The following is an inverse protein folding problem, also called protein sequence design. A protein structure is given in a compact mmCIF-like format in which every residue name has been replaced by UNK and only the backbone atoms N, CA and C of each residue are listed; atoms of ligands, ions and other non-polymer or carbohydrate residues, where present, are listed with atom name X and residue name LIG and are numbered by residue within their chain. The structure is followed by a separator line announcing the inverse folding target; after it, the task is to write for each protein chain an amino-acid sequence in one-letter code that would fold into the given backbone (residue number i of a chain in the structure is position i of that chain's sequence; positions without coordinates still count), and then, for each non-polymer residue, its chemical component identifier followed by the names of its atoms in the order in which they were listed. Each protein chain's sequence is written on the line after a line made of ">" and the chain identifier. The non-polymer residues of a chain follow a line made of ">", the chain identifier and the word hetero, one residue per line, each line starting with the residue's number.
data_IF_529856992857
#
_entry.id   IF_529856992857
#
_cell.length_a   1.000
_cell.length_b   1.000
_cell.length_c   1.000
_cell.angle_alpha   90.00
_cell.angle_beta   90.00
_cell.angle_gamma   90.00
#
_symmetry.space_group_name_H-M   'P 1'
#
loop_
_entity.id
_entity.type
_entity.pdbx_description
1 polymer ?
#
# COMPACT_ATOMS: atom_id res chain seq x y z
N UNK A 1 -38.84 13.12 47.81
CA UNK A 1 -38.32 12.85 47.51
C UNK A 1 -37.21 12.69 46.40
N UNK A 2 -37.23 12.47 46.05
CA UNK A 2 -36.69 12.48 45.46
C UNK A 2 -35.86 12.36 44.08
N UNK A 3 -34.85 11.56 44.28
CA UNK A 3 -34.65 11.78 43.80
C UNK A 3 -33.90 11.97 43.10
N UNK A 4 -33.67 11.80 42.74
CA UNK A 4 -32.82 11.74 42.32
C UNK A 4 -31.77 11.74 41.35
N UNK A 5 -31.78 11.29 41.60
CA UNK A 5 -31.23 11.12 40.71
C UNK A 5 -30.43 11.30 39.69
N UNK A 6 -30.23 10.88 39.58
CA UNK A 6 -29.33 10.93 39.10
C UNK A 6 -28.88 10.66 37.91
N UNK A 7 -28.35 10.48 38.38
CA UNK A 7 -27.88 9.96 37.66
C UNK A 7 -27.17 10.34 36.57
N UNK A 8 -27.29 10.09 36.47
CA UNK A 8 -26.37 10.09 35.77
C UNK A 8 -26.40 9.97 34.89
N UNK A 9 -25.14 9.61 35.47
CA UNK A 9 -25.00 9.27 34.33
C UNK A 9 -24.15 9.35 33.74
N UNK A 10 -23.74 9.24 33.56
CA UNK A 10 -23.24 9.02 32.48
C UNK A 10 -22.71 8.59 31.54
N UNK A 11 -22.38 8.73 31.88
CA UNK A 11 -22.02 8.18 31.38
C UNK A 11 -21.34 8.73 30.23
N UNK A 12 -21.08 8.45 30.09
CA UNK A 12 -20.11 8.33 29.64
C UNK A 12 -19.27 8.42 28.76
N UNK A 13 -19.22 8.42 28.46
CA UNK A 13 -18.45 7.89 27.83
C UNK A 13 -17.70 7.67 27.05
N UNK A 14 -17.68 7.97 27.21
CA UNK A 14 -17.03 7.03 26.49
C UNK A 14 -16.38 7.01 25.08
N UNK A 15 -16.02 6.84 25.40
CA UNK A 15 -15.76 7.06 24.56
C UNK A 15 -14.63 6.90 23.55
N UNK A 16 -14.36 6.84 23.54
CA UNK A 16 -13.65 7.08 22.91
C UNK A 16 -12.95 6.88 22.32
N UNK A 17 -12.19 5.95 22.14
CA UNK A 17 -11.08 6.01 21.84
C UNK A 17 -11.29 5.87 20.17
N UNK A 18 -11.15 5.22 20.12
CA UNK A 18 -12.07 5.24 18.95
C UNK A 18 -10.73 5.85 17.88
N UNK A 19 -9.95 6.25 18.30
CA UNK A 19 -9.13 7.08 17.15
C UNK A 19 -7.99 6.34 17.36
N UNK A 20 -7.98 5.47 17.85
CA UNK A 20 -6.75 4.00 18.09
C UNK A 20 -6.29 4.12 16.67
N UNK A 21 -8.15 3.47 16.26
CA UNK A 21 -8.46 2.38 15.42
C UNK A 21 -7.67 3.03 13.98
N UNK A 22 -7.47 4.45 13.72
CA UNK A 22 -6.86 4.38 12.37
C UNK A 22 -5.61 4.48 12.37
N UNK A 23 -4.81 4.15 13.64
CA UNK A 23 -3.39 4.57 13.13
C UNK A 23 -2.73 2.72 12.19
N UNK A 24 -4.00 2.06 11.94
CA UNK A 24 -3.29 1.00 11.30
C UNK A 24 -4.18 1.12 9.75
N UNK A 25 -3.51 0.36 9.10
CA UNK A 25 -4.24 -0.20 7.76
C UNK A 25 -4.26 -1.55 8.21
N UNK A 26 -5.28 -2.44 7.03
CA UNK A 26 -6.16 -4.01 6.85
C UNK A 26 -4.19 -4.48 6.12
N UNK A 27 -3.37 -3.43 5.35
CA UNK A 27 -2.34 -3.92 4.35
C UNK A 27 -0.72 -3.59 5.06
N UNK A 28 -1.20 -3.23 6.20
CA UNK A 28 0.23 -2.88 7.14
C UNK A 28 1.15 -3.77 7.19
N UNK A 29 2.55 -3.42 7.02
CA UNK A 29 3.42 -5.01 7.13
C UNK A 29 4.54 -4.82 5.82
N UNK A 30 5.04 -5.74 5.77
CA UNK A 30 6.42 -6.13 5.01
C UNK A 30 5.64 -6.71 3.58
N UNK A 31 6.15 -6.72 2.71
CA UNK A 31 5.27 -7.18 1.24
C UNK A 31 6.72 -7.37 0.53
N UNK A 32 6.67 -8.81 -0.56
CA UNK A 32 7.39 -9.01 -1.24
C UNK A 32 6.64 -8.63 -2.72
N UNK A 33 7.05 -8.10 -3.68
CA UNK A 33 6.68 -7.74 -4.87
C UNK A 33 7.52 -8.05 -5.64
N UNK A 34 7.01 -9.17 -7.17
CA UNK A 34 7.69 -9.39 -8.00
C UNK A 34 7.01 -8.87 -9.42
N UNK A 35 7.55 -8.33 -10.42
CA UNK A 35 7.36 -7.85 -11.37
C UNK A 35 7.99 -8.05 -12.63
N UNK A 36 6.53 -8.81 -13.35
CA UNK A 36 7.29 -9.55 -15.12
C UNK A 36 7.03 -8.39 -15.51
N UNK A 37 8.03 -8.77 -16.68
CA UNK A 37 8.08 -8.15 -18.04
C UNK A 37 7.32 -9.07 -19.48
N UNK A 38 5.91 -8.42 -19.50
CA UNK A 38 5.60 -9.10 -20.55
C UNK A 38 5.82 -8.32 -22.02
N UNK A 39 6.08 -7.15 -21.67
CA UNK A 39 6.52 -6.66 -23.42
C UNK A 39 7.63 -5.51 -23.05
N UNK A 40 8.61 -5.42 -24.17
CA UNK A 40 9.28 -4.41 -24.17
C UNK A 40 10.73 -5.18 -23.87
N UNK A 41 11.79 -4.13 -23.91
CA UNK A 41 13.04 -4.75 -23.49
C UNK A 41 13.90 -4.58 -22.23
N UNK A 42 12.76 -4.53 -21.16
CA UNK A 42 13.06 -4.19 -19.62
C UNK A 42 13.44 -5.66 -19.63
N UNK A 43 14.14 -5.94 -18.07
CA UNK A 43 14.68 -7.34 -17.27
C UNK A 43 13.23 -8.46 -17.27
N UNK A 44 13.49 -9.21 -17.37
CA UNK A 44 12.42 -10.27 -17.53
C UNK A 44 12.02 -10.36 -16.40
N UNK A 45 12.16 -9.78 -14.98
CA UNK A 45 11.62 -10.14 -13.51
C UNK A 45 12.43 -9.04 -12.76
N UNK A 46 11.53 -8.53 -12.03
CA UNK A 46 12.44 -7.65 -10.42
C UNK A 46 11.38 -7.95 -9.43
N UNK A 47 12.42 -8.18 -8.14
CA UNK A 47 11.88 -8.82 -7.12
C UNK A 47 12.15 -7.57 -6.06
N UNK A 48 11.12 -6.65 -5.34
CA UNK A 48 11.36 -5.57 -4.31
C UNK A 48 10.71 -6.11 -3.12
N UNK A 49 10.92 -6.29 -2.30
CA UNK A 49 10.26 -5.90 -0.55
C UNK A 49 10.36 -4.48 -0.14
N UNK A 50 9.24 -4.28 -0.05
CA UNK A 50 8.19 -2.80 0.30
C UNK A 50 7.85 -2.96 1.73
N UNK A 51 7.43 -1.88 2.41
CA UNK A 51 7.12 -1.52 3.43
C UNK A 51 5.74 -1.05 3.67
N UNK A 52 4.65 -1.34 3.91
CA UNK A 52 3.41 -0.27 3.80
C UNK A 52 3.21 -0.16 5.53
N UNK A 53 3.06 1.56 5.44
CA UNK A 53 2.48 1.32 6.78
C UNK A 53 1.48 2.87 6.85
N UNK A 54 0.40 2.59 7.12
CA UNK A 54 -0.73 3.46 7.55
C UNK A 54 -1.18 3.72 5.86
N UNK A 55 -1.29 2.73 5.10
CA UNK A 55 -1.57 2.57 3.24
C UNK A 55 -0.46 3.66 2.48
N UNK A 56 0.83 3.44 3.27
CA UNK A 56 1.97 4.36 2.48
C UNK A 56 2.87 3.13 2.46
N UNK A 57 3.33 3.53 1.05
CA UNK A 57 4.14 1.97 0.43
C UNK A 57 5.61 2.96 0.46
N UNK A 58 6.49 2.30 0.97
CA UNK A 58 7.83 2.93 1.51
C UNK A 58 9.02 1.40 0.70
N UNK A 59 9.92 2.00 -0.13
CA UNK A 59 10.94 1.17 -0.27
C UNK A 59 12.42 1.58 0.71
N UNK A 60 13.09 1.56 1.24
CA UNK A 60 14.05 1.36 1.66
C UNK A 60 15.42 1.77 1.05
N UNK A 61 15.63 1.72 -0.07
CA UNK A 61 16.66 2.42 -0.78
C UNK A 61 16.00 3.05 -2.14
N UNK A 62 14.77 3.29 -2.11
CA UNK A 62 14.58 4.25 -3.41
C UNK A 62 13.90 5.41 -2.75
N UNK A 63 14.79 6.44 -2.96
CA UNK A 63 14.04 7.73 -2.40
C UNK A 63 13.01 8.14 -3.10
N UNK A 64 12.63 7.97 -4.83
CA UNK A 64 11.53 8.53 -5.36
C UNK A 64 10.81 7.23 -5.65
N UNK A 65 10.56 6.27 -4.55
CA UNK A 65 9.53 5.43 -4.42
C UNK A 65 8.05 5.85 -4.24
N UNK A 66 7.26 6.21 -4.38
CA UNK A 66 5.92 6.51 -4.26
C UNK A 66 4.95 5.67 -4.30
N UNK A 67 3.93 4.90 -3.24
CA UNK A 67 2.84 4.39 -3.37
C UNK A 67 2.34 4.27 -2.18
N UNK A 68 0.77 3.49 -2.51
CA UNK A 68 -0.27 4.16 -2.02
C UNK A 68 -1.61 2.84 -1.63
N UNK A 69 -1.76 2.51 -0.68
CA UNK A 69 -2.82 1.21 -0.32
C UNK A 69 -4.44 2.13 0.35
N UNK A 70 -5.18 2.32 -0.70
CA UNK A 70 -6.64 2.05 -0.01
C UNK A 70 -6.85 1.66 0.79
N UNK A 71 -8.22 1.59 1.73
CA UNK A 71 -8.73 0.89 2.32
C UNK A 71 -9.27 -0.34 1.48
N UNK A 72 -9.82 0.05 0.45
CA UNK A 72 -10.19 -0.90 -0.54
C UNK A 72 -9.54 -2.21 -1.38
N UNK A 73 -8.12 -1.53 -0.54
CA UNK A 73 -7.61 -2.62 -1.36
C UNK A 73 -6.58 -2.11 -2.54
N UNK A 74 -7.44 -0.87 -3.24
CA UNK A 74 -6.45 -0.23 -4.96
C UNK A 74 -5.00 0.41 -4.32
N UNK A 75 -4.41 0.19 -4.94
CA UNK A 75 -3.00 0.07 -4.93
C UNK A 75 -2.45 1.13 -6.29
N UNK A 76 -1.91 1.98 -5.92
CA UNK A 76 -1.00 2.91 -6.75
C UNK A 76 0.29 3.17 -6.86
N UNK A 77 1.16 2.55 -6.92
CA UNK A 77 2.70 3.28 -7.01
C UNK A 77 3.47 4.04 -8.09
N UNK A 78 3.94 4.27 -8.01
CA UNK A 78 5.20 4.96 -9.26
C UNK A 78 6.72 4.74 -8.43
N UNK A 79 8.22 4.52 -9.51
CA UNK A 79 8.97 4.53 -8.96
C UNK A 79 9.76 5.05 -10.19
N UNK A 80 11.13 5.77 -9.95
CA UNK A 80 11.84 6.72 -10.69
C UNK A 80 13.36 5.85 -10.40
N UNK A 81 14.29 5.57 -10.87
CA UNK A 81 15.71 5.14 -10.84
C UNK A 81 16.64 5.95 -12.09
N UNK A 82 17.14 7.05 -11.86
CA UNK A 82 17.95 7.71 -13.02
C UNK A 82 16.65 7.41 -14.00
N UNK A 83 17.41 6.96 -15.56
CA UNK A 83 16.65 7.34 -16.75
C UNK A 83 15.32 5.80 -16.78
N UNK A 84 15.43 5.30 -15.27
CA UNK A 84 14.04 4.51 -15.69
C UNK A 84 12.58 5.15 -14.85
N UNK A 85 12.03 4.72 -15.21
CA UNK A 85 10.17 5.01 -14.59
C UNK A 85 9.48 4.20 -14.60
N UNK A 86 8.69 3.46 -14.03
CA UNK A 86 7.55 3.05 -13.84
C UNK A 86 6.56 3.30 -12.85
N UNK A 87 5.15 2.92 -13.33
CA UNK A 87 4.28 2.91 -12.26
C UNK A 87 3.49 1.87 -12.86
N UNK A 88 2.40 1.21 -11.31
CA UNK A 88 1.66 0.49 -11.45
C UNK A 88 0.29 0.28 -10.75
N UNK A 89 -0.82 -0.28 -10.89
CA UNK A 89 -1.71 0.11 -10.22
C UNK A 89 -2.30 -1.57 -9.99
N UNK A 90 -3.37 -1.77 -9.20
CA UNK A 90 -3.73 -2.95 -8.99
C UNK A 90 -4.75 -3.29 -7.32
N UNK A 91 -4.78 -4.34 -6.91
CA UNK A 91 -5.45 -4.46 -5.95
C UNK A 91 -4.78 -5.19 -4.98
N UNK A 92 -4.65 -5.00 -3.69
CA UNK A 92 -4.32 -6.20 -2.26
C UNK A 92 -5.40 -6.99 -1.80
N UNK A 93 -5.68 -7.63 -1.56
CA UNK A 93 -6.79 -8.66 -1.03
C UNK A 93 -6.55 -9.20 0.00
N UNK A 94 -6.01 -9.10 1.09
CA UNK A 94 -5.99 -10.37 2.40
C UNK A 94 -4.37 -9.92 2.47
N UNK A 95 -3.56 -11.27 2.18
CA UNK A 95 -2.16 -11.30 2.46
C UNK A 95 -1.25 -11.65 0.65
N UNK A 96 -2.36 -11.13 -0.46
CA UNK A 96 -1.52 -11.11 -1.33
C UNK A 96 -2.63 -9.77 -2.89
N UNK A 97 -1.31 -9.50 -3.43
CA UNK A 97 -1.80 -8.77 -4.61
C UNK A 97 -1.59 -8.87 -5.92
N UNK A 98 -2.34 -8.07 -6.44
CA UNK A 98 -1.95 -8.40 -8.09
C UNK A 98 -2.10 -7.29 -9.00
N UNK A 99 -1.58 -6.89 -9.56
CA UNK A 99 -1.76 -5.55 -11.02
C UNK A 99 -0.97 -5.48 -11.86
N UNK A 100 -0.92 -4.50 -12.83
CA UNK A 100 0.22 -4.21 -14.04
C UNK A 100 0.32 -2.94 -13.75
N UNK A 101 1.86 -2.68 -14.42
CA UNK A 101 2.36 -2.19 -14.92
C UNK A 101 2.79 -1.53 -15.87
N UNK A 102 3.55 -0.77 -15.78
CA UNK A 102 4.43 -0.09 -17.22
C UNK A 102 5.42 0.93 -17.05
N UNK A 103 5.88 1.40 -17.62
CA UNK A 103 7.38 1.85 -17.61
C UNK A 103 8.81 2.12 -18.72
N UNK A 104 9.29 2.59 -18.66
CA UNK A 104 10.58 2.70 -19.65
C UNK A 104 11.99 3.11 -19.26
N UNK A 105 12.79 2.78 -20.10
CA UNK A 105 14.03 2.49 -19.37
C UNK A 105 14.53 3.60 -20.69
N UNK A 106 15.22 4.72 -20.51
CA UNK A 106 15.37 5.49 -21.55
C UNK A 106 14.59 5.48 -22.34
N UNK A 107 14.89 5.07 -23.95
CA UNK A 107 13.95 5.40 -24.85
C UNK A 107 13.06 3.82 -25.34
N UNK A 108 13.15 2.93 -24.52
CA UNK A 108 12.28 1.82 -24.52
C UNK A 108 11.13 1.57 -23.23
N UNK A 109 10.26 0.85 -24.01
CA UNK A 109 9.06 1.08 -23.24
C UNK A 109 8.91 -0.26 -22.72
N UNK A 110 8.12 -0.74 -21.56
CA UNK A 110 8.28 -1.86 -21.25
C UNK A 110 6.79 -2.03 -20.38
N UNK A 111 6.19 -3.20 -20.21
CA UNK A 111 5.02 -3.22 -19.55
C UNK A 111 4.99 -4.74 -18.76
N UNK A 112 3.94 -5.29 -18.09
CA UNK A 112 3.75 -6.59 -17.63
C UNK A 112 2.89 -6.35 -15.99
N UNK A 113 2.92 -7.44 -15.33
CA UNK A 113 2.07 -7.57 -14.36
C UNK A 113 3.20 -7.84 -12.98
N UNK A 114 2.59 -7.34 -11.77
CA UNK A 114 2.80 -7.67 -11.17
C UNK A 114 2.20 -8.43 -9.80
N UNK A 115 2.64 -9.22 -9.38
CA UNK A 115 2.05 -10.04 -7.79
C UNK A 115 2.63 -9.57 -6.14
N UNK A 116 2.38 -9.45 -5.53
CA UNK A 116 2.14 -9.16 -4.03
C UNK A 116 1.74 -10.10 -2.71
N UNK A 117 2.92 -10.51 -2.14
CA UNK A 117 2.34 -11.34 -1.22
C UNK A 117 3.39 -10.97 0.38
N UNK A 118 1.76 -10.82 1.69
CA UNK A 118 2.76 -10.28 2.53
C UNK A 118 3.65 -11.30 3.35
N UNK A 119 4.70 -10.77 3.67
CA UNK A 119 5.48 -11.76 4.92
C UNK A 119 4.94 -12.00 6.01
#
# INVERSE_FOLDING_TARGET
>A
MKKPSLWMIAAACLIAPLSAAHARSAYDGSWDLAFVTQSGACDPSYNFTVNVADGIVTHPNLVRFKGYVAKSGSVHASVTVQDKFASGSGRFAGTSGRGKWSGRAGSSRCSGYWTAQRN
#
